data_IF_938767138046
#
_entry.id   IF_938767138046
#
_cell.length_a   1.000
_cell.length_b   1.000
_cell.length_c   1.000
_cell.angle_alpha   90.00
_cell.angle_beta   90.00
_cell.angle_gamma   90.00
#
_symmetry.space_group_name_H-M   'P 1'
#
loop_
_entity.id
_entity.type
_entity.pdbx_description
1 polymer ?
#
# COMPACT_ATOMS: atom_id res chain seq x y z
N UNK A 1 6.30 -21.31 -9.21
CA UNK A 1 7.60 -20.32 -8.35
C UNK A 1 7.47 -20.33 -6.84
N UNK A 2 8.56 -21.26 -5.85
CA UNK A 2 8.39 -20.98 -4.75
C UNK A 2 9.07 -19.63 -4.34
N UNK A 3 8.48 -18.93 -3.78
CA UNK A 3 8.56 -17.19 -3.14
C UNK A 3 9.68 -17.47 -2.42
N UNK A 4 10.54 -16.41 -2.07
CA UNK A 4 11.66 -16.22 -1.26
C UNK A 4 11.16 -16.00 0.03
N UNK A 5 11.69 -16.76 1.10
CA UNK A 5 11.71 -16.26 2.15
C UNK A 5 12.69 -15.67 2.82
N UNK A 6 12.27 -14.99 3.29
CA UNK A 6 13.44 -13.99 3.66
C UNK A 6 13.32 -13.20 5.78
N UNK A 7 14.40 -13.09 6.09
CA UNK A 7 14.43 -12.28 7.83
C UNK A 7 14.45 -11.07 7.82
N UNK A 8 13.64 -10.13 8.24
CA UNK A 8 13.57 -8.95 8.06
C UNK A 8 13.21 -8.20 9.14
N UNK A 9 14.13 -7.09 9.51
CA UNK A 9 13.64 -6.07 10.94
C UNK A 9 12.16 -5.81 10.01
N UNK A 10 11.11 -5.62 11.13
CA UNK A 10 9.74 -5.38 10.66
C UNK A 10 8.96 -4.06 11.28
N UNK A 11 8.61 -3.20 10.98
CA UNK A 11 7.84 -1.93 11.85
C UNK A 11 6.40 -2.28 11.60
N UNK A 12 5.53 -2.50 12.57
CA UNK A 12 4.87 -2.41 12.81
C UNK A 12 3.64 -1.18 12.46
N UNK A 13 3.02 -0.02 11.18
CA UNK A 13 2.01 0.87 11.44
C UNK A 13 0.86 1.05 11.94
N UNK A 14 0.87 2.28 12.42
CA UNK A 14 -0.50 2.82 12.56
C UNK A 14 -1.35 3.42 11.99
N UNK A 15 -2.19 3.10 12.03
CA UNK A 15 -3.43 3.95 10.61
C UNK A 15 -2.70 4.52 9.63
N UNK A 16 -2.21 3.63 8.69
CA UNK A 16 -1.32 3.89 7.37
C UNK A 16 -1.06 2.50 6.81
N UNK A 17 -1.30 1.77 6.00
CA UNK A 17 -0.69 1.25 4.58
C UNK A 17 0.14 1.65 3.66
N UNK A 18 1.56 1.07 3.75
CA UNK A 18 2.23 1.00 2.70
C UNK A 18 1.92 0.27 1.62
N UNK A 19 2.18 0.49 0.06
CA UNK A 19 1.79 -0.62 -0.77
C UNK A 19 3.21 -0.80 -1.32
N UNK A 20 3.28 -1.83 -2.17
CA UNK A 20 4.10 -1.55 -3.75
C UNK A 20 3.90 -0.49 -4.39
N UNK A 21 5.01 0.32 -4.79
CA UNK A 21 5.06 1.57 -5.62
C UNK A 21 4.94 3.08 -5.01
N UNK A 22 5.17 2.74 -3.49
CA UNK A 22 4.73 3.98 -3.00
C UNK A 22 5.77 4.48 -2.67
N UNK A 23 6.37 5.57 -2.40
CA UNK A 23 7.23 5.92 -1.51
C UNK A 23 6.66 7.46 -0.84
N UNK A 24 6.82 7.23 0.44
CA UNK A 24 6.31 8.10 0.71
C UNK A 24 7.08 8.47 2.39
N UNK A 25 6.80 9.34 3.36
CA UNK A 25 7.61 9.53 4.72
C UNK A 25 6.27 9.04 5.67
N UNK A 26 7.22 8.17 6.94
CA UNK A 26 6.26 7.98 8.09
C UNK A 26 7.29 8.21 9.18
N UNK A 27 6.73 8.72 10.30
CA UNK A 27 7.07 9.12 11.85
C UNK A 27 7.07 8.04 12.89
N UNK A 28 8.39 7.70 13.01
CA UNK A 28 8.40 6.71 14.43
C UNK A 28 9.31 6.92 15.50
N UNK A 29 8.11 6.67 16.58
CA UNK A 29 8.58 7.45 18.37
C UNK A 29 8.86 6.01 18.98
N UNK A 30 7.96 4.89 18.85
CA UNK A 30 8.51 3.56 19.85
C UNK A 30 9.64 3.14 19.30
N UNK A 31 10.06 2.86 20.71
CA UNK A 31 11.87 2.02 20.66
C UNK A 31 11.90 0.80 19.57
N UNK A 32 11.13 0.04 19.44
CA UNK A 32 11.49 -1.03 18.92
C UNK A 32 11.54 -1.00 16.82
N UNK A 33 10.36 0.01 16.72
CA UNK A 33 10.39 0.86 15.64
C UNK A 33 11.40 1.40 15.31
N UNK A 34 12.23 2.10 16.30
CA UNK A 34 13.18 2.87 16.18
C UNK A 34 14.49 2.06 15.65
N UNK A 35 14.76 1.22 16.55
CA UNK A 35 15.63 -0.19 16.61
C UNK A 35 15.75 -0.76 15.41
N UNK A 36 14.38 -1.59 14.71
CA UNK A 36 13.75 -2.14 13.58
C UNK A 36 14.83 -1.41 12.43
N UNK A 37 14.19 0.29 12.83
CA UNK A 37 15.10 0.57 11.20
C UNK A 37 16.59 1.16 11.13
N UNK A 38 16.92 1.11 12.37
CA UNK A 38 18.35 1.52 12.73
C UNK A 38 19.02 0.36 12.30
N UNK A 39 18.65 -1.14 12.61
CA UNK A 39 19.31 -2.48 11.94
C UNK A 39 18.81 -2.83 10.48
N UNK A 40 18.14 -2.52 9.87
CA UNK A 40 17.84 -2.56 8.86
C UNK A 40 18.41 -1.40 8.13
N UNK A 41 19.17 -0.60 8.35
CA UNK A 41 20.38 0.28 7.71
C UNK A 41 21.51 -0.16 8.20
N UNK A 42 21.85 -1.01 8.66
CA UNK A 42 23.33 -2.02 9.07
C UNK A 42 23.51 -2.76 7.96
N UNK A 43 21.83 -3.39 8.22
CA UNK A 43 21.95 -4.49 6.91
C UNK A 43 21.54 -4.22 5.15
N UNK A 44 21.00 -4.48 4.61
CA UNK A 44 20.70 -4.15 3.09
C UNK A 44 19.60 -3.14 2.96
N UNK A 45 19.12 -2.05 4.05
CA UNK A 45 18.16 -0.78 4.12
C UNK A 45 16.66 -1.70 3.45
N UNK A 46 16.51 -2.88 4.05
CA UNK A 46 15.22 -3.58 3.52
C UNK A 46 14.32 -3.69 4.70
N UNK A 47 13.41 -3.34 4.70
CA UNK A 47 12.20 -3.52 5.87
C UNK A 47 11.04 -3.82 5.44
N UNK A 48 10.29 -4.96 6.42
CA UNK A 48 8.85 -5.40 6.18
C UNK A 48 8.26 -4.30 7.21
N UNK A 49 6.76 -3.85 6.25
CA UNK A 49 6.08 -2.99 6.96
C UNK A 49 4.40 -3.43 6.75
N UNK A 50 4.07 -3.33 7.86
CA UNK A 50 2.30 -4.33 7.99
C UNK A 50 1.78 -3.20 8.91
N UNK A 51 0.71 -2.94 8.79
CA UNK A 51 -0.19 -2.24 9.48
C UNK A 51 -0.87 -3.34 10.61
N UNK A 52 -1.05 -2.55 11.62
CA UNK A 52 -1.57 -2.44 12.42
C UNK A 52 -3.14 -2.72 12.48
N UNK A 53 -4.14 -3.87 12.99
CA UNK A 53 -5.17 -4.08 12.92
C UNK A 53 -6.00 -2.61 13.57
N UNK A 54 -5.82 -2.69 14.69
CA UNK A 54 -6.12 -1.63 15.65
C UNK A 54 -5.06 -0.74 15.80
N UNK A 55 -5.38 0.97 15.92
CA UNK A 55 -4.36 1.98 16.06
C UNK A 55 -4.14 1.93 17.66
N UNK A 56 -4.89 1.78 18.49
CA UNK A 56 -4.69 1.64 19.97
C UNK A 56 -4.00 0.67 20.85
N UNK A 57 -3.36 -1.02 19.66
CA UNK A 57 -2.56 -1.59 20.31
C UNK A 57 -1.45 -0.89 20.05
N UNK A 58 -0.47 -0.75 21.42
CA UNK A 58 0.74 0.18 21.68
C UNK A 58 2.19 -0.94 21.63
N UNK A 59 1.49 -2.22 21.78
CA UNK A 59 2.71 -3.27 22.00
C UNK A 59 2.27 -4.51 21.02
N UNK A 60 2.02 -4.01 19.64
CA UNK A 60 1.90 -5.18 18.91
C UNK A 60 2.33 -6.84 18.30
N UNK A 61 2.12 -7.85 18.59
CA UNK A 61 1.75 -9.46 18.34
C UNK A 61 1.69 -9.20 16.49
N UNK A 62 1.92 -10.48 16.56
CA UNK A 62 1.54 -11.42 15.21
C UNK A 62 0.04 -11.44 14.93
N UNK A 63 -0.65 -11.63 15.66
CA UNK A 63 -2.44 -11.13 16.07
C UNK A 63 -2.87 -9.79 15.73
N UNK A 64 -2.12 -9.02 16.08
CA UNK A 64 -2.41 -7.43 16.00
C UNK A 64 -2.22 -6.78 14.74
N UNK A 65 -1.62 -7.34 13.76
CA UNK A 65 -1.29 -7.02 12.39
C UNK A 65 -1.78 -7.71 11.51
N UNK A 66 -1.65 -7.30 10.29
CA UNK A 66 -1.90 -7.97 8.94
C UNK A 66 -1.36 -8.64 8.54
N UNK A 67 -1.50 -10.14 8.01
CA UNK A 67 -1.07 -11.00 7.50
C UNK A 67 0.50 -10.35 6.29
N UNK A 68 -0.53 -9.89 5.16
CA UNK A 68 0.13 -8.94 4.10
C UNK A 68 0.90 -7.83 4.66
N UNK A 69 2.08 -7.67 4.23
CA UNK A 69 2.64 -6.15 4.40
C UNK A 69 3.17 -5.89 2.93
N UNK A 70 4.49 -4.94 2.67
CA UNK A 70 5.03 -4.48 2.13
C UNK A 70 6.18 -4.31 2.49
N UNK A 71 7.29 -5.30 1.41
CA UNK A 71 8.77 -5.08 1.76
C UNK A 71 9.50 -3.88 1.04
N UNK A 72 10.14 -2.65 1.33
CA UNK A 72 10.55 -1.95 1.23
C UNK A 72 11.78 -1.52 1.26
N UNK A 73 12.19 -0.55 0.32
CA UNK A 73 13.51 0.10 0.91
C UNK A 73 13.76 1.35 1.60
N UNK A 74 14.16 1.59 2.78
CA UNK A 74 14.83 3.27 3.33
C UNK A 74 15.38 3.79 2.60
N UNK A 75 14.62 4.74 1.89
CA UNK A 75 15.99 5.37 1.04
C UNK A 75 16.43 6.74 1.90
N UNK A 76 15.82 7.27 3.52
CA UNK A 76 16.57 8.31 3.77
C UNK A 76 16.09 8.52 5.55
N UNK A 77 16.92 8.67 6.40
CA UNK A 77 16.44 9.25 7.67
C UNK A 77 16.58 9.83 8.29
N UNK A 78 15.68 10.61 9.16
CA UNK A 78 16.02 11.82 9.41
C UNK A 78 15.30 11.89 10.90
N UNK A 79 16.56 12.16 11.84
CA UNK A 79 16.01 12.37 13.47
C UNK A 79 15.34 13.77 13.32
N UNK A 80 14.51 13.35 14.45
CA UNK A 80 13.54 15.15 14.75
C UNK A 80 13.75 14.86 16.04
N UNK A 81 13.24 16.91 16.74
CA UNK A 81 13.38 16.61 18.23
C UNK A 81 11.98 15.20 18.74
N UNK A 82 12.38 15.14 20.23
CA UNK A 82 11.50 14.55 20.70
C UNK A 82 11.16 12.96 20.39
N UNK A 83 12.57 12.61 20.24
CA UNK A 83 12.68 11.37 19.68
C UNK A 83 12.17 10.29 18.67
N UNK A 84 11.46 11.50 17.71
CA UNK A 84 10.72 11.17 16.42
C UNK A 84 11.79 10.97 15.52
N UNK A 85 11.96 9.69 14.39
CA UNK A 85 12.78 9.16 13.23
C UNK A 85 11.39 9.33 12.28
N UNK A 86 11.86 10.21 11.42
CA UNK A 86 11.37 10.71 10.03
C UNK A 86 11.95 9.32 8.90
N UNK A 87 11.32 8.47 8.50
CA UNK A 87 11.76 7.74 7.45
C UNK A 87 10.91 8.12 6.02
N UNK A 88 11.86 7.50 5.13
CA UNK A 88 11.22 8.18 3.79
C UNK A 88 11.65 6.15 3.30
N UNK A 89 10.71 5.95 2.88
CA UNK A 89 10.48 4.45 2.63
C UNK A 89 10.15 4.16 0.44
N UNK A 90 10.59 3.17 -0.28
CA UNK A 90 10.03 3.05 -1.20
C UNK A 90 9.62 1.77 -1.11
N UNK A 91 8.24 1.33 -1.17
CA UNK A 91 7.62 0.23 -1.12
C UNK A 91 8.10 -0.78 -2.57
N UNK A 92 8.47 -2.17 -2.30
CA UNK A 92 8.96 -2.74 -3.71
C UNK A 92 7.64 -3.84 -3.88
N UNK A 93 7.51 -4.81 -2.75
CA UNK A 93 7.13 -6.40 -2.56
C UNK A 93 5.94 -6.74 -1.89
N UNK A 94 5.25 -7.05 -2.02
CA UNK A 94 4.13 -7.82 -1.12
C UNK A 94 4.87 -8.74 -0.08
N UNK A 95 4.80 -8.81 1.40
CA UNK A 95 5.08 -9.85 1.57
C UNK A 95 4.41 -10.91 2.86
N UNK A 96 3.77 -11.62 2.78
CA UNK A 96 3.06 -12.54 3.92
C UNK A 96 3.66 -12.70 4.77
N UNK A 97 3.31 -12.10 6.33
CA UNK A 97 4.09 -12.32 7.46
C UNK A 97 3.95 -14.09 8.20
N UNK A 98 5.09 -14.76 8.06
CA UNK A 98 4.76 -16.32 8.14
C UNK A 98 5.18 -16.38 9.83
N UNK A 99 6.02 -15.61 10.07
CA UNK A 99 6.20 -15.38 11.82
C UNK A 99 6.94 -14.46 12.24
N UNK A 100 6.17 -13.79 13.28
CA UNK A 100 7.34 -13.19 14.51
C UNK A 100 8.34 -13.94 15.14
N UNK A 101 9.69 -13.91 14.61
CA UNK A 101 11.22 -14.35 14.96
C UNK A 101 11.67 -13.82 16.26
N UNK A 102 11.48 -12.02 16.51
CA UNK A 102 11.85 -11.85 17.92
C UNK A 102 10.99 -10.55 17.88
N UNK A 103 10.81 -10.41 19.41
CA UNK A 103 10.17 -9.06 19.46
C UNK A 103 10.99 -7.61 19.90
N UNK A 104 12.18 -8.32 20.63
CA UNK A 104 13.08 -7.35 21.44
C UNK A 104 14.52 -7.74 20.96
N UNK A 105 15.40 -6.86 20.91
CA UNK A 105 14.92 -5.12 21.19
C UNK A 105 13.88 -4.75 19.53
N UNK A 106 13.79 -5.01 18.62
CA UNK A 106 13.27 -4.53 17.97
C UNK A 106 12.58 -5.81 16.73
N UNK A 107 10.95 -5.76 16.20
CA UNK A 107 10.66 -6.96 15.80
C UNK A 107 11.22 -7.14 14.80
N UNK A 108 11.31 -8.64 14.32
CA UNK A 108 12.02 -9.43 13.34
C UNK A 108 11.12 -10.42 12.70
N UNK A 109 10.85 -9.99 11.38
CA UNK A 109 9.69 -11.58 11.16
C UNK A 109 10.50 -12.35 9.42
N UNK A 110 9.97 -13.56 9.67
CA UNK A 110 10.12 -14.09 8.40
C UNK A 110 8.92 -13.75 7.72
N UNK A 111 9.36 -13.42 6.64
CA UNK A 111 8.34 -12.66 5.12
C UNK A 111 8.81 -13.63 4.06
N UNK A 112 7.49 -14.08 3.38
CA UNK A 112 7.47 -15.04 2.16
C UNK A 112 7.17 -13.68 1.02
N UNK A 113 8.07 -13.52 0.35
CA UNK A 113 8.23 -12.12 -0.29
C UNK A 113 7.39 -12.72 -1.99
N UNK A 114 6.46 -11.60 -2.52
CA UNK A 114 6.16 -12.52 -3.27
C UNK A 114 6.42 -11.52 -4.51
N UNK A 115 7.51 -12.51 -5.76
CA UNK A 115 7.76 -11.73 -6.59
C UNK A 115 6.97 -12.36 -8.15
N UNK A 116 6.93 -10.75 -8.11
CA UNK A 116 5.78 -10.91 -9.34
C UNK A 116 6.30 -10.37 -10.43
N UNK A 117 7.42 -10.48 -10.68
CA UNK A 117 8.58 -10.22 -12.32
C UNK A 117 8.46 -10.88 -13.07
N UNK A 118 7.77 -11.74 -12.92
CA UNK A 118 7.61 -12.98 -13.83
C UNK A 118 6.11 -13.13 -13.95
N UNK A 119 5.17 -12.42 -13.68
CA UNK A 119 4.12 -11.95 -14.36
C UNK A 119 4.04 -11.18 -15.60
N UNK A 120 3.59 -12.22 -16.76
CA UNK A 120 3.38 -11.58 -18.18
C UNK A 120 2.15 -11.34 -18.44
N UNK A 121 1.52 -10.40 -18.88
CA UNK A 121 0.21 -9.75 -18.88
C UNK A 121 0.57 -9.66 -20.48
N UNK A 122 0.12 -10.31 -21.27
CA UNK A 122 -0.29 -10.84 -22.86
C UNK A 122 -0.93 -9.30 -23.11
N UNK A 123 -0.23 -8.86 -24.39
CA UNK A 123 -0.78 -7.56 -25.29
C UNK A 123 -2.11 -8.21 -26.28
N UNK A 124 -3.02 -8.42 -25.73
CA UNK A 124 -4.25 -8.84 -26.62
C UNK A 124 -5.45 -7.71 -26.21
N UNK A 125 -6.67 -7.70 -26.65
CA UNK A 125 -7.69 -7.05 -27.01
C UNK A 125 -8.01 -6.98 -25.73
N UNK A 126 -8.07 -8.10 -24.74
CA UNK A 126 -8.83 -8.64 -23.79
C UNK A 126 -7.95 -7.44 -22.79
N UNK A 127 -7.02 -7.38 -22.75
CA UNK A 127 -6.19 -6.86 -21.45
C UNK A 127 -6.37 -5.31 -22.46
N UNK A 128 -6.02 -4.87 -23.37
CA UNK A 128 -6.29 -3.66 -23.85
C UNK A 128 -7.62 -2.79 -23.60
N UNK A 129 -8.32 -3.81 -23.58
CA UNK A 129 -9.65 -3.22 -22.99
C UNK A 129 -9.77 -3.24 -21.70
N UNK A 130 -9.01 -3.99 -20.72
CA UNK A 130 -9.02 -3.60 -19.27
C UNK A 130 -8.38 -2.72 -18.62
N UNK A 131 -7.51 -2.19 -19.76
CA UNK A 131 -6.44 -1.30 -19.56
C UNK A 131 -7.40 0.03 -19.33
N UNK A 132 -7.77 0.01 -20.81
CA UNK A 132 -8.53 1.52 -20.74
C UNK A 132 -9.95 1.45 -20.21
N UNK A 133 -10.55 0.52 -19.80
CA UNK A 133 -11.99 0.68 -18.68
C UNK A 133 -11.05 0.87 -17.97
N UNK A 134 -9.98 0.63 -17.08
CA UNK A 134 -9.79 0.77 -15.92
C UNK A 134 -9.12 2.34 -15.68
N UNK A 135 -8.92 2.87 -16.53
CA UNK A 135 -8.38 4.53 -16.74
C UNK A 135 -9.70 5.38 -17.09
N UNK A 136 -10.48 4.83 -18.07
CA UNK A 136 -11.94 5.43 -17.73
C UNK A 136 -12.31 6.03 -16.10
N UNK A 137 -12.74 4.46 -15.46
CA UNK A 137 -12.90 4.23 -14.59
C UNK A 137 -12.24 5.47 -13.25
N UNK A 138 -10.78 5.11 -13.36
CA UNK A 138 -10.04 6.01 -12.35
C UNK A 138 -10.32 7.72 -12.75
N UNK A 139 -10.12 8.19 -14.29
CA UNK A 139 -10.53 9.91 -14.26
C UNK A 139 -11.67 10.17 -14.23
N UNK A 140 -12.89 8.84 -14.08
CA UNK A 140 -14.17 9.61 -13.25
C UNK A 140 -14.04 9.69 -11.85
N UNK A 141 -13.30 8.48 -11.37
CA UNK A 141 -13.24 9.07 -9.73
C UNK A 141 -13.07 9.74 -9.42
N UNK A 142 -11.65 10.34 -10.10
CA UNK A 142 -9.97 11.49 -9.83
C UNK A 142 -11.25 12.73 -9.73
N UNK A 143 -12.05 12.77 -10.85
CA UNK A 143 -13.10 14.32 -11.02
C UNK A 143 -13.93 13.87 -10.16
N UNK A 144 -14.68 13.35 -9.89
CA UNK A 144 -15.51 13.64 -8.61
C UNK A 144 -14.83 13.52 -6.88
N UNK A 145 -13.69 12.90 -6.94
CA UNK A 145 -13.19 12.83 -5.56
C UNK A 145 -12.58 14.22 -5.36
N UNK A 146 -12.21 15.04 -6.23
CA UNK A 146 -11.74 16.23 -6.19
C UNK A 146 -10.11 16.27 -5.55
N UNK A 147 -9.55 15.60 -4.79
CA UNK A 147 -8.43 15.13 -3.68
C UNK A 147 -7.38 15.00 -4.61
N UNK A 148 -7.23 14.79 -6.17
CA UNK A 148 -6.26 14.32 -6.50
C UNK A 148 -5.96 15.45 -7.49
N UNK A 149 -4.76 16.32 -7.71
CA UNK A 149 -4.30 17.43 -8.82
C UNK A 149 -4.58 16.79 -10.10
N UNK A 150 -4.64 17.82 -11.23
CA UNK A 150 -4.68 17.57 -12.66
C UNK A 150 -3.57 16.58 -13.17
N UNK A 151 -2.30 17.07 -12.58
CA UNK A 151 -0.90 16.27 -12.96
C UNK A 151 -1.06 15.26 -12.82
N UNK A 152 -1.75 15.20 -11.29
CA UNK A 152 -1.46 13.66 -10.63
C UNK A 152 -2.55 12.26 -11.30
N UNK A 153 -3.31 13.12 -11.67
CA UNK A 153 -4.29 12.23 -12.59
C UNK A 153 -3.89 12.03 -14.26
N UNK A 154 -3.38 13.24 -14.82
CA UNK A 154 -2.39 13.19 -15.85
C UNK A 154 -1.48 12.11 -16.30
N UNK A 155 -0.94 12.16 -15.36
CA UNK A 155 0.50 11.20 -14.89
C UNK A 155 -0.17 9.90 -14.83
N UNK A 156 -0.54 9.27 -13.94
CA UNK A 156 -1.14 8.24 -14.26
C UNK A 156 -2.15 7.76 -15.36
N UNK A 157 -3.00 8.13 -15.85
CA UNK A 157 -3.63 7.98 -17.09
C UNK A 157 -2.72 8.04 -18.58
N UNK A 158 -1.74 8.17 -18.22
CA UNK A 158 -0.83 7.92 -19.36
C UNK A 158 0.23 7.07 -19.37
N UNK A 159 0.13 5.99 -17.97
CA UNK A 159 0.91 4.24 -17.83
C UNK A 159 0.62 3.71 -19.28
N UNK A 160 1.71 3.16 -19.29
CA UNK A 160 0.73 1.81 -20.46
C UNK A 160 1.41 0.65 -19.93
N UNK A 161 0.79 -0.11 -19.90
CA UNK A 161 1.09 -1.75 -19.17
C UNK A 161 0.07 -1.85 -18.19
N UNK A 162 -1.48 -2.73 -18.10
CA UNK A 162 -1.86 -3.27 -17.12
C UNK A 162 -1.66 -3.24 -15.64
N UNK A 163 -0.73 -3.94 -15.86
CA UNK A 163 0.10 -4.37 -14.48
C UNK A 163 0.57 -2.83 -13.90
N UNK A 164 1.50 -2.55 -14.10
CA UNK A 164 1.86 -1.07 -13.58
C UNK A 164 0.50 -0.06 -13.31
N UNK A 165 -0.16 -0.12 -14.54
CA UNK A 165 -1.13 0.54 -14.14
C UNK A 165 -2.66 0.45 -13.08
N UNK A 166 -2.75 -1.02 -12.82
CA UNK A 166 -3.10 -1.23 -11.29
C UNK A 166 -2.04 -0.35 -9.97
N UNK A 167 -1.00 -1.27 -10.58
CA UNK A 167 -0.07 -1.08 -9.35
C UNK A 167 -0.37 0.70 -8.98
N UNK A 168 -0.05 1.77 -9.99
CA UNK A 168 -0.18 2.71 -9.45
C UNK A 168 -1.03 3.41 -9.42
N UNK A 169 -2.56 3.08 -9.27
CA UNK A 169 -3.58 3.31 -9.21
C UNK A 169 -3.95 3.25 -7.80
N UNK A 170 -3.58 2.09 -7.43
CA UNK A 170 -4.10 1.33 -6.25
C UNK A 170 -3.00 2.33 -4.70
N UNK A 171 -1.55 2.21 -5.49
CA UNK A 171 -0.84 3.30 -4.64
C UNK A 171 -1.34 4.83 -4.00
N UNK A 172 -1.63 5.49 -5.55
CA UNK A 172 -1.74 6.73 -5.57
C UNK A 172 -3.52 7.44 -5.34
N UNK A 173 -4.11 6.70 -5.52
CA UNK A 173 -5.25 6.87 -4.64
C UNK A 173 -6.26 7.49 -3.37
N UNK A 174 -6.80 8.50 -3.09
CA UNK A 174 -7.30 8.56 -1.42
C UNK A 174 -7.79 7.93 -0.79
N UNK A 175 -7.86 6.53 -0.60
CA UNK A 175 -8.37 5.37 0.33
C UNK A 175 -7.97 5.59 1.82
N UNK A 176 -8.64 5.45 2.59
CA UNK A 176 -8.71 4.85 4.13
C UNK A 176 -7.58 3.53 4.35
N UNK A 177 -6.80 3.46 4.96
CA UNK A 177 -5.85 2.95 5.27
C UNK A 177 -6.16 1.36 5.27
N UNK A 178 -7.54 1.11 5.70
CA UNK A 178 -7.91 -0.07 5.74
C UNK A 178 -8.38 -1.08 4.45
N UNK A 179 -9.46 0.38 3.85
CA UNK A 179 -9.57 -0.22 2.28
C UNK A 179 -8.14 -0.40 1.36
N UNK A 180 -6.72 0.16 1.42
CA UNK A 180 -5.64 0.16 1.04
C UNK A 180 -5.29 -1.24 1.23
N UNK A 181 -5.70 -1.19 2.64
CA UNK A 181 -4.88 -3.18 3.20
C UNK A 181 -5.94 -4.09 2.42
N UNK A 182 -6.71 -3.83 2.00
CA UNK A 182 -7.64 -4.86 1.23
C UNK A 182 -7.23 -5.14 -0.06
N UNK A 183 -6.56 -4.17 -0.58
CA UNK A 183 -6.36 -4.09 -1.94
C UNK A 183 -4.88 -4.70 -1.82
N UNK A 184 -3.95 -4.72 -0.75
CA UNK A 184 -2.77 -5.07 -0.08
C UNK A 184 -2.82 -6.55 -0.24
N UNK A 185 -3.77 -6.75 0.40
CA UNK A 185 -3.90 -8.24 0.71
C UNK A 185 -4.08 -9.13 -0.11
N UNK A 186 -4.51 -8.47 -1.43
CA UNK A 186 -5.18 -9.31 -2.57
C UNK A 186 -3.82 -9.65 -3.52
N UNK A 187 -3.18 -11.05 -3.16
CA UNK A 187 -2.03 -11.25 -4.07
C UNK A 187 -1.77 -11.91 -5.35
N UNK A 188 -3.34 -12.35 -5.79
CA UNK A 188 -3.77 -12.46 -7.14
C UNK A 188 -3.75 -11.54 -7.99
N UNK A 189 -3.11 -10.92 -8.89
CA UNK A 189 -3.11 -9.69 -9.66
C UNK A 189 -4.78 -9.42 -10.54
N UNK A 190 -4.86 -10.54 -10.87
CA UNK A 190 -6.30 -10.46 -11.74
C UNK A 190 -7.21 -10.43 -10.61
N UNK A 191 -7.25 -10.84 -9.49
CA UNK A 191 -8.64 -10.39 -8.73
C UNK A 191 -8.43 -8.97 -7.88
N UNK A 192 -6.94 -8.80 -7.86
CA UNK A 192 -6.84 -6.97 -7.85
C UNK A 192 -7.30 -5.72 -8.46
N UNK A 193 -7.01 -6.75 -9.95
CA UNK A 193 -7.69 -5.69 -10.54
C UNK A 193 -9.16 -5.13 -10.33
N UNK A 194 -10.00 -6.46 -10.24
CA UNK A 194 -11.63 -6.59 -10.17
C UNK A 194 -11.73 -5.69 -8.90
N UNK A 195 -10.80 -6.02 -7.38
CA UNK A 195 -10.86 -5.21 -6.39
C UNK A 195 -10.78 -3.65 -6.38
N UNK A 196 -9.83 -3.59 -7.37
CA UNK A 196 -9.72 -1.81 -7.49
C UNK A 196 -10.53 -1.14 -8.34
N UNK A 197 -11.18 -2.09 -9.58
CA UNK A 197 -12.25 -1.46 -10.52
C UNK A 197 -13.58 -1.34 -9.66
N UNK A 198 -13.77 -2.05 -8.94
CA UNK A 198 -14.97 -2.21 -8.08
C UNK A 198 -14.89 -0.97 -6.82
N UNK A 199 -13.85 -0.84 -6.69
CA UNK A 199 -13.61 0.14 -5.68
C UNK A 199 -13.67 1.64 -6.23
N UNK A 200 -13.62 1.44 -7.48
CA UNK A 200 -13.65 2.99 -7.93
C UNK A 200 -15.20 3.12 -8.54
N UNK A 201 -15.37 2.30 -9.15
CA UNK A 201 -17.12 2.42 -9.54
C UNK A 201 -18.20 2.48 -8.24
N UNK A 202 -17.68 1.98 -7.00
CA UNK A 202 -18.62 1.92 -6.12
C UNK A 202 -18.51 3.34 -5.33
N UNK A 203 -17.12 3.98 -5.41
CA UNK A 203 -16.93 5.05 -5.09
C UNK A 203 -17.59 6.43 -4.98
N UNK A 204 -17.55 6.08 -7.14
CA UNK A 204 -17.77 6.93 -7.62
C UNK A 204 -19.80 6.99 -7.64
N UNK A 205 -20.27 6.27 -7.05
CA UNK A 205 -21.79 5.91 -6.97
C UNK A 205 -21.88 6.42 -5.00
N UNK A 206 -21.21 6.49 -4.57
CA UNK A 206 -21.20 6.65 -2.84
C UNK A 206 -21.50 8.07 -2.94
N UNK A 207 -20.34 8.99 -3.74
CA UNK A 207 -20.22 10.13 -4.36
C UNK A 207 -21.76 10.55 -4.82
N UNK A 208 -22.10 10.54 -5.97
CA UNK A 208 -23.35 10.63 -6.56
C UNK A 208 -24.71 10.63 -5.83
N UNK A 209 -24.77 9.59 -4.81
CA UNK A 209 -25.61 9.39 -4.12
C UNK A 209 -25.99 10.59 -2.69
N UNK A 210 -24.30 11.10 -2.73
CA UNK A 210 -24.11 11.79 -1.40
C UNK A 210 -24.64 12.61 -1.99
N UNK A 211 -24.60 13.72 -2.94
CA UNK A 211 -24.99 14.89 -3.68
C UNK A 211 -25.81 15.02 -3.77
N UNK A 212 -26.77 14.02 -4.41
CA UNK A 212 -28.60 13.71 -4.44
C UNK A 212 -29.47 14.42 -3.00
N UNK A 213 -28.49 13.21 -1.76
CA UNK A 213 -28.56 13.31 -0.66
C UNK A 213 -28.48 15.43 -0.42
N UNK A 214 -27.83 15.40 -0.36
CA UNK A 214 -27.39 17.20 0.06
C UNK A 214 -28.36 18.35 -0.80
N UNK A 215 -28.75 17.83 -1.84
CA UNK A 215 -29.37 18.91 -2.73
C UNK A 215 -31.04 18.27 -2.56
N UNK A 216 -31.03 17.27 -1.95
CA UNK A 216 -32.85 17.69 -1.54
C UNK A 216 -32.56 17.85 0.04
N UNK A 217 -31.39 17.92 0.97
CA UNK A 217 -31.90 18.79 2.00
C UNK A 217 -31.41 20.14 1.96
N UNK A 218 -31.52 20.74 0.76
CA UNK A 218 -31.11 22.29 0.60
C UNK A 218 -32.47 22.95 0.20
N UNK A 219 -33.20 21.88 -0.11
CA UNK A 219 -34.46 22.48 -1.00
C UNK A 219 -35.74 22.14 0.34
#
# INVERSE_FOLDING_TARGET
MDNERKSLPMVALRGMTIMPEMVVHFDVSRERSIAAIQEAMVEEQKIFLAAQKSIETEDPGQEDVYDVGTVGTIKQLIKLPKHIVRVLVSGENRGILRRIEQKDPYLRAEVEVIDESGLVIPDDPKNQAMERSLKDMFVEYASKNGKMSKEAVAQLADIKGLKKLVDEIAANIPLSYTDQQELLSETDFWKRYEKLAFRLVNEVQIMDIKEEIQRKVKE
#
